data_IF_475242310034
#
_entry.id   IF_475242310034
#
_cell.length_a   1.000
_cell.length_b   1.000
_cell.length_c   1.000
_cell.angle_alpha   90.00
_cell.angle_beta   90.00
_cell.angle_gamma   90.00
#
_symmetry.space_group_name_H-M   'P 1'
#
loop_
_entity.id
_entity.type
_entity.pdbx_description
1 polymer ?
#
# COMPACT_ATOMS: atom_id res chain seq x y z
N UNK A 1 -9.96 -10.71 -0.60
CA UNK A 1 -9.14 -10.97 -1.59
C UNK A 1 -10.83 -11.18 -2.22
N UNK A 2 -10.67 -11.06 -3.71
CA UNK A 2 -12.03 -10.92 -4.36
C UNK A 2 -11.39 -10.77 -6.02
N UNK A 3 -12.78 -11.58 -6.58
CA UNK A 3 -12.40 -11.59 -7.82
C UNK A 3 -13.63 -11.50 -8.74
N UNK A 4 -13.61 -11.02 -9.80
CA UNK A 4 -15.02 -11.48 -10.63
C UNK A 4 -14.86 -12.04 -11.89
N UNK A 5 -16.36 -12.79 -12.26
CA UNK A 5 -16.44 -14.16 -12.69
C UNK A 5 -17.03 -12.94 -13.97
N UNK A 6 -17.01 -12.95 -15.34
CA UNK A 6 -17.33 -12.26 -16.15
C UNK A 6 -18.11 -13.30 -16.35
N UNK A 7 -19.05 -13.78 -16.29
CA UNK A 7 -19.85 -14.22 -16.24
C UNK A 7 -20.42 -14.82 -17.15
N UNK A 8 -21.01 -15.04 -16.48
CA UNK A 8 -20.86 -15.43 -15.97
C UNK A 8 -21.47 -15.77 -17.26
N UNK A 9 -21.20 -16.03 -17.42
CA UNK A 9 -21.17 -16.35 -17.88
C UNK A 9 -21.76 -16.77 -18.84
N UNK A 10 -22.30 -16.79 -19.02
CA UNK A 10 -22.78 -17.75 -19.62
C UNK A 10 -22.46 -17.34 -20.86
N UNK A 11 -22.08 -17.36 -20.49
CA UNK A 11 -21.80 -17.50 -21.40
C UNK A 11 -21.41 -18.59 -22.23
N UNK A 12 -21.22 -18.34 -21.29
CA UNK A 12 -20.84 -19.67 -21.88
C UNK A 12 -20.01 -19.97 -21.69
N UNK A 13 -20.35 -19.99 -22.62
CA UNK A 13 -20.01 -20.61 -23.12
C UNK A 13 -18.96 -20.45 -23.72
N UNK A 14 -18.97 -19.69 -23.10
CA UNK A 14 -17.89 -19.69 -23.72
C UNK A 14 -16.83 -19.60 -23.41
N UNK A 15 -16.42 -19.64 -22.95
CA UNK A 15 -15.57 -20.11 -22.51
C UNK A 15 -15.13 -19.35 -22.04
N UNK A 16 -15.50 -19.34 -22.46
CA UNK A 16 -14.02 -19.02 -22.22
C UNK A 16 -13.27 -18.74 -21.44
N UNK A 17 -12.76 -18.57 -20.92
CA UNK A 17 -12.33 -18.53 -20.01
C UNK A 17 -12.50 -17.59 -19.17
N UNK A 18 -12.66 -18.05 -17.39
CA UNK A 18 -12.97 -17.06 -16.80
C UNK A 18 -11.81 -16.22 -16.07
N UNK A 19 -11.65 -14.70 -16.40
CA UNK A 19 -10.86 -14.01 -16.30
C UNK A 19 -11.34 -14.00 -14.46
N UNK A 20 -10.48 -13.89 -13.66
CA UNK A 20 -10.13 -14.09 -12.12
C UNK A 20 -9.48 -12.87 -11.90
N UNK A 21 -9.51 -11.89 -11.02
CA UNK A 21 -8.55 -10.78 -10.37
C UNK A 21 -8.05 -11.07 -9.40
N UNK A 22 -6.77 -11.25 -8.94
CA UNK A 22 -6.31 -11.21 -8.43
C UNK A 22 -5.89 -9.99 -7.14
N UNK A 23 -6.16 -10.48 -5.93
CA UNK A 23 -4.97 -8.85 -5.11
C UNK A 23 -4.22 -8.65 -5.68
N UNK A 24 -2.88 -9.26 -6.21
CA UNK A 24 -2.21 -8.77 -6.75
C UNK A 24 -2.21 -8.00 -8.33
N UNK A 25 -3.03 -8.41 -9.12
CA UNK A 25 -3.45 -8.23 -10.43
C UNK A 25 -4.27 -6.68 -10.09
N UNK A 26 -5.45 -6.85 -9.16
CA UNK A 26 -5.67 -5.22 -8.76
C UNK A 26 -5.47 -4.15 -8.52
N UNK A 27 -3.77 -4.59 -7.96
CA UNK A 27 -3.03 -3.17 -7.78
C UNK A 27 -2.49 -2.72 -8.90
N UNK A 28 -2.22 -3.82 -9.74
CA UNK A 28 -1.21 -3.78 -10.97
C UNK A 28 -2.39 -3.07 -11.68
N UNK A 29 -3.39 -3.44 -11.61
CA UNK A 29 -4.58 -2.44 -12.86
C UNK A 29 -4.57 -0.86 -12.06
N UNK A 30 -3.97 -0.34 -11.03
CA UNK A 30 -4.47 1.26 -10.44
C UNK A 30 -3.75 1.54 -11.30
N UNK A 31 -4.35 2.51 -11.66
CA UNK A 31 -3.73 3.95 -12.21
C UNK A 31 -3.99 5.24 -11.29
N UNK A 32 -2.54 5.68 -10.57
CA UNK A 32 -2.69 6.97 -9.73
C UNK A 32 -2.02 7.50 -10.97
N UNK A 33 -1.58 7.95 -11.90
CA UNK A 33 -1.60 9.16 -12.96
C UNK A 33 -3.00 9.33 -13.28
N UNK A 34 -4.38 8.91 -13.51
CA UNK A 34 -5.49 9.30 -13.39
C UNK A 34 -6.53 9.11 -12.68
N UNK A 35 -6.09 8.54 -11.40
CA UNK A 35 -7.08 8.79 -10.05
C UNK A 35 -6.14 8.42 -9.19
N UNK A 36 -5.27 9.77 -8.69
CA UNK A 36 -4.54 9.87 -7.58
C UNK A 36 -5.76 9.70 -6.06
N UNK A 37 -4.91 9.32 -5.21
CA UNK A 37 -5.85 9.17 -4.11
C UNK A 37 -6.61 10.56 -3.71
N UNK A 38 -7.42 11.31 -3.26
CA UNK A 38 -7.61 12.82 -3.39
C UNK A 38 -7.12 13.32 -1.65
N UNK A 39 -7.21 12.50 -0.42
CA UNK A 39 -6.86 13.19 0.76
C UNK A 39 -5.68 12.33 1.47
N UNK A 40 -4.98 12.98 2.64
CA UNK A 40 -4.24 12.20 3.02
C UNK A 40 -3.97 11.13 3.63
N UNK A 41 -5.80 10.65 3.79
CA UNK A 41 -6.37 9.62 4.35
C UNK A 41 -6.60 8.36 3.37
N UNK A 42 -6.69 8.75 2.30
CA UNK A 42 -6.84 8.08 1.20
C UNK A 42 -5.66 7.12 0.27
N UNK A 43 -4.36 8.44 0.91
CA UNK A 43 -3.30 7.86 0.18
C UNK A 43 -2.76 7.09 1.11
N UNK A 44 -2.77 7.18 2.67
CA UNK A 44 -2.55 5.98 3.88
C UNK A 44 -3.16 4.76 3.57
N UNK A 45 -4.53 4.46 2.92
CA UNK A 45 -5.22 3.84 2.96
C UNK A 45 -4.40 3.01 1.69
N UNK A 46 -4.80 3.53 0.92
CA UNK A 46 -3.94 2.94 -0.42
C UNK A 46 -2.48 2.46 -0.26
N UNK A 47 -1.47 2.77 0.87
CA UNK A 47 -0.28 2.39 1.32
C UNK A 47 -0.52 0.90 1.60
N UNK A 48 -1.90 1.12 3.15
CA UNK A 48 -2.18 0.33 3.99
C UNK A 48 -2.40 -1.34 3.05
N UNK A 49 -2.74 -1.08 1.95
CA UNK A 49 -3.57 -1.79 1.01
C UNK A 49 -2.63 -2.74 0.53
N UNK A 50 -1.90 -1.86 -0.56
CA UNK A 50 -0.40 -2.39 -0.72
C UNK A 50 0.38 -3.21 -0.29
N UNK A 51 0.29 -2.88 1.12
CA UNK A 51 1.33 -3.25 2.23
C UNK A 51 0.79 -4.71 2.41
N UNK A 52 -0.61 -4.86 3.11
CA UNK A 52 -1.23 -6.45 3.13
C UNK A 52 -0.90 -7.37 2.31
N UNK A 53 -1.11 -6.81 0.54
CA UNK A 53 -1.22 -7.72 -0.42
C UNK A 53 -0.30 -8.51 -0.66
N UNK A 54 1.28 -7.17 -0.25
CA UNK A 54 2.41 -7.69 -0.53
C UNK A 54 3.29 -8.51 0.60
N UNK A 55 2.49 -8.55 1.81
CA UNK A 55 2.80 -9.32 3.16
C UNK A 55 1.87 -10.69 2.91
N UNK A 56 0.73 -10.86 2.53
CA UNK A 56 0.04 -11.62 2.97
C UNK A 56 -0.22 -12.88 1.34
N UNK A 57 0.17 -12.13 0.57
CA UNK A 57 -0.20 -13.03 -1.00
C UNK A 57 1.24 -13.71 -1.20
N UNK A 58 0.81 -14.64 -1.63
CA UNK A 58 2.14 -15.14 -2.76
C UNK A 58 2.29 -14.46 -3.83
N UNK A 59 3.45 -13.70 -4.37
CA UNK A 59 4.14 -13.11 -5.30
C UNK A 59 5.62 -13.73 -5.60
N UNK A 60 5.82 -13.69 -7.06
CA UNK A 60 6.87 -14.30 -7.31
C UNK A 60 8.30 -12.67 -7.79
N UNK A 61 9.02 -12.66 -7.74
CA UNK A 61 9.57 -11.36 -7.96
C UNK A 61 9.81 -10.65 -8.93
N UNK A 62 9.22 -10.67 -9.99
CA UNK A 62 8.96 -10.09 -10.76
C UNK A 62 7.39 -9.21 -10.06
N UNK A 63 6.43 -9.77 -9.60
CA UNK A 63 5.19 -9.27 -8.95
C UNK A 63 5.44 -8.30 -7.94
N UNK A 64 6.58 -8.99 -6.88
CA UNK A 64 6.82 -7.91 -5.44
C UNK A 64 7.86 -6.60 -6.29
N UNK A 65 8.53 -6.66 -7.49
CA UNK A 65 8.98 -5.49 -8.37
C UNK A 65 7.62 -4.65 -8.83
N UNK A 66 7.09 -5.14 -9.20
CA UNK A 66 5.88 -4.32 -10.30
C UNK A 66 5.07 -3.66 -9.21
N UNK A 67 4.81 -4.09 -7.97
CA UNK A 67 3.82 -3.95 -7.10
C UNK A 67 4.89 -2.73 -5.82
N UNK A 68 5.90 -2.94 -5.92
CA UNK A 68 6.68 -2.11 -4.44
C UNK A 68 7.14 -0.79 -5.69
N UNK A 69 7.38 -0.80 -7.09
CA UNK A 69 7.71 0.26 -7.49
C UNK A 69 6.27 0.90 -7.67
N UNK A 70 4.90 0.30 -7.88
CA UNK A 70 3.99 1.34 -7.74
C UNK A 70 3.63 2.14 -6.44
N UNK A 71 3.90 0.95 -5.36
CA UNK A 71 3.90 2.00 -4.39
C UNK A 71 4.41 3.04 -4.12
N UNK A 72 5.47 3.09 -4.70
CA UNK A 72 6.14 4.28 -4.59
C UNK A 72 6.14 5.41 -5.18
N UNK A 73 4.60 5.41 -6.08
CA UNK A 73 4.22 6.39 -6.77
C UNK A 73 3.53 7.04 -5.73
N UNK A 74 3.02 6.56 -4.52
CA UNK A 74 2.73 7.47 -3.13
C UNK A 74 3.41 7.91 -2.65
N UNK A 75 5.14 7.99 -3.05
CA UNK A 75 5.93 8.54 -2.03
C UNK A 75 6.49 9.90 -3.22
N UNK A 76 6.78 10.90 -1.48
CA UNK A 76 7.62 12.15 -2.08
C UNK A 76 8.64 11.81 -2.59
N UNK A 77 9.12 12.36 -3.40
CA UNK A 77 10.62 12.71 -4.12
C UNK A 77 11.81 12.31 -2.91
N UNK A 78 11.22 13.15 -2.21
CA UNK A 78 12.71 12.94 -1.17
C UNK A 78 12.62 11.57 -0.72
N UNK A 79 11.78 11.13 -0.05
CA UNK A 79 11.65 9.82 0.91
C UNK A 79 11.80 8.25 -0.78
N UNK A 80 11.53 9.04 -1.78
CA UNK A 80 11.51 8.34 -2.79
C UNK A 80 12.84 7.56 -3.72
N UNK A 81 14.04 9.09 -3.30
CA UNK A 81 15.05 9.50 -3.82
C UNK A 81 16.10 8.83 -2.95
N UNK A 82 15.71 8.66 -1.20
CA UNK A 82 16.45 7.76 -0.08
C UNK A 82 17.54 6.80 -0.53
N UNK A 83 16.86 6.05 -1.63
CA UNK A 83 17.26 4.59 -1.53
C UNK A 83 17.25 4.57 -3.16
N UNK A 84 18.16 4.02 -4.26
CA UNK A 84 18.28 3.38 -5.24
C UNK A 84 16.92 2.86 -5.71
N UNK A 85 16.26 2.37 -6.87
CA UNK A 85 15.06 1.38 -6.85
C UNK A 85 15.66 -0.02 -6.79
N UNK A 86 16.41 -0.59 -6.77
CA UNK A 86 17.43 -1.89 -6.48
C UNK A 86 17.51 -2.18 -5.34
N UNK A 87 17.73 -1.01 -4.68
CA UNK A 87 18.11 -1.10 -2.87
C UNK A 87 16.87 -1.26 -2.14
N UNK A 88 15.68 -0.53 -2.46
CA UNK A 88 13.92 -0.86 -2.31
C UNK A 88 13.68 -1.96 -2.05
N UNK A 89 13.67 -2.53 -3.53
CA UNK A 89 13.56 -3.79 -3.98
C UNK A 89 14.00 -5.05 -3.14
N UNK A 90 15.38 -4.64 -2.92
CA UNK A 90 15.76 -5.54 -2.18
C UNK A 90 16.00 -5.52 -0.62
N UNK A 91 15.27 -4.51 0.00
CA UNK A 91 15.26 -4.10 1.20
C UNK A 91 13.41 -5.23 1.53
N UNK A 92 12.62 -4.58 0.55
CA UNK A 92 10.93 -5.09 0.50
C UNK A 92 11.32 -6.71 0.49
N UNK A 93 12.15 -6.96 -0.86
CA UNK A 93 11.93 -8.79 -0.79
C UNK A 93 12.46 -9.85 0.46
N UNK A 94 13.66 -8.46 1.01
CA UNK A 94 14.02 -9.60 2.62
C UNK A 94 13.01 -9.12 3.67
N UNK A 95 12.31 -7.97 4.21
CA UNK A 95 10.84 -7.74 4.61
C UNK A 95 10.04 -8.67 4.77
N UNK A 96 9.63 -9.21 3.26
CA UNK A 96 8.50 -10.20 3.05
C UNK A 96 9.23 -12.25 3.43
N UNK A 97 10.12 -11.98 3.25
CA UNK A 97 10.49 -13.26 4.00
C UNK A 97 10.77 -13.42 4.93
N UNK A 98 11.24 -12.37 5.80
CA UNK A 98 10.93 -12.51 7.24
C UNK A 98 9.53 -12.64 7.86
N UNK A 99 8.82 -12.23 7.15
CA UNK A 99 7.40 -11.72 7.43
C UNK A 99 6.67 -12.87 7.55
N UNK A 100 6.66 -13.52 6.32
CA UNK A 100 6.05 -15.02 6.27
C UNK A 100 7.25 -16.41 6.75
N UNK A 101 8.64 -15.90 6.60
CA UNK A 101 9.20 -17.05 7.67
C UNK A 101 8.45 -17.56 9.08
N UNK A 102 8.17 -16.00 9.52
CA UNK A 102 7.52 -16.37 11.13
C UNK A 102 6.17 -16.43 11.08
N UNK A 103 5.65 -16.92 10.16
CA UNK A 103 4.28 -17.46 9.90
C UNK A 103 3.37 -16.13 10.01
N UNK A 104 3.74 -14.83 10.07
CA UNK A 104 3.20 -13.62 10.10
C UNK A 104 1.53 -13.54 8.94
N UNK A 105 0.62 -12.65 9.29
CA UNK A 105 -0.16 -12.36 8.68
C UNK A 105 -0.85 -11.18 8.94
N UNK A 106 -1.14 -10.02 8.45
CA UNK A 106 -2.03 -9.29 8.12
C UNK A 106 -3.81 -9.22 8.39
N UNK A 107 -4.18 -9.29 9.33
CA UNK A 107 -5.63 -9.69 9.14
C UNK A 107 -6.36 -8.42 8.83
N UNK A 108 -6.47 -7.16 9.46
CA UNK A 108 -6.62 -6.33 8.60
C UNK A 108 -6.45 -4.79 9.09
N UNK A 109 -7.10 -3.72 8.83
CA UNK A 109 -5.78 -2.38 8.82
C UNK A 109 -6.33 -1.14 8.86
N UNK A 110 -6.22 -0.59 9.44
CA UNK A 110 -7.65 0.70 9.58
C UNK A 110 -5.96 1.93 9.09
N UNK A 111 -6.91 3.54 9.02
CA UNK A 111 -6.39 4.54 9.61
C UNK A 111 -7.04 5.32 10.85
N UNK A 112 -6.33 6.89 10.85
CA UNK A 112 -7.35 7.57 11.47
C UNK A 112 -8.29 7.88 11.02
N UNK A 113 -9.19 8.64 11.80
CA UNK A 113 -10.54 8.91 11.07
C UNK A 113 -10.27 10.03 10.58
N UNK A 114 -10.91 11.15 9.69
CA UNK A 114 -10.66 11.94 8.97
C UNK A 114 -10.91 13.36 9.81
N UNK A 115 -11.44 12.84 11.06
CA UNK A 115 -11.34 14.42 12.26
C UNK A 115 -10.10 13.94 12.92
N UNK A 116 -9.40 13.35 12.88
CA UNK A 116 -7.99 13.01 13.57
C UNK A 116 -6.78 13.24 12.79
N UNK A 117 -6.84 13.20 11.52
CA UNK A 117 -5.83 13.74 10.64
C UNK A 117 -5.98 15.55 11.06
N UNK A 118 -3.98 15.71 11.11
CA UNK A 118 -3.67 17.06 11.45
C UNK A 118 -3.28 17.14 9.94
N UNK A 119 -3.35 18.94 10.02
CA UNK A 119 -2.73 19.73 9.08
C UNK A 119 -2.10 20.78 9.24
N UNK A 120 -1.09 21.03 8.48
CA UNK A 120 -0.60 22.50 8.98
C UNK A 120 0.53 22.76 8.35
N UNK A 121 1.43 23.89 8.26
CA UNK A 121 2.31 24.21 6.80
C UNK A 121 3.56 24.22 7.99
N UNK A 122 4.54 23.80 6.97
CA UNK A 122 5.91 23.48 7.26
C UNK A 122 7.07 23.31 6.00
N UNK A 123 7.43 24.44 6.08
CA UNK A 123 8.89 24.95 5.37
C UNK A 123 8.14 25.28 3.92
N UNK A 124 6.83 25.60 3.84
CA UNK A 124 6.34 26.05 2.79
C UNK A 124 5.25 25.00 2.17
N UNK A 125 5.47 24.10 2.93
CA UNK A 125 4.62 23.19 1.86
C UNK A 125 3.37 23.06 3.13
N UNK A 126 2.08 22.27 2.51
CA UNK A 126 1.16 21.74 3.49
C UNK A 126 1.34 20.31 3.60
N UNK A 127 0.98 20.43 5.05
CA UNK A 127 1.46 18.85 5.73
C UNK A 127 0.60 18.44 6.37
N UNK A 128 0.38 16.72 6.25
CA UNK A 128 -0.31 16.42 7.16
C UNK A 128 -0.22 15.22 8.17
N UNK A 129 -0.56 14.63 9.42
CA UNK A 129 -0.18 13.58 10.19
C UNK A 129 -1.28 12.82 10.18
N UNK A 130 -0.96 11.71 10.30
CA UNK A 130 -1.80 10.60 10.53
C UNK A 130 -1.41 9.43 11.07
N UNK A 131 -2.38 8.24 11.57
CA UNK A 131 -1.65 7.00 12.10
C UNK A 131 -2.65 6.28 10.77
N UNK A 132 -1.99 4.82 10.34
CA UNK A 132 -1.97 3.54 10.22
C UNK A 132 -1.71 2.54 11.06
N UNK A 133 -2.60 1.43 10.76
CA UNK A 133 -2.62 0.62 11.92
C UNK A 133 -3.26 -0.62 11.37
N UNK A 134 -2.04 -1.51 11.65
CA UNK A 134 -2.16 -3.49 10.74
C UNK A 134 -2.41 -3.92 12.34
N UNK A 135 -3.35 -4.94 12.49
CA UNK A 135 -3.59 -5.87 13.28
C UNK A 135 -3.15 -7.17 12.52
N UNK A 136 -1.82 -7.55 13.03
CA UNK A 136 -0.82 -9.08 12.49
C UNK A 136 -1.30 -10.34 13.73
N UNK A 137 -1.78 -11.30 12.28
CA UNK A 137 -1.76 -12.81 13.52
C UNK A 137 -0.66 -13.20 13.46
N UNK A 138 -0.05 -13.97 14.93
CA UNK A 138 1.51 -14.45 14.99
C UNK A 138 0.75 -15.97 15.53
N UNK A 139 1.86 -16.85 15.69
CA UNK A 139 1.38 -17.85 16.76
C UNK A 139 0.94 -17.72 17.90
N UNK A 140 1.12 -16.41 18.40
CA UNK A 140 0.81 -16.66 19.65
C UNK A 140 0.08 -15.33 19.78
N UNK A 141 -1.08 -15.51 18.81
CA UNK A 141 -2.12 -14.33 19.00
C UNK A 141 -2.20 -13.45 17.79
N UNK A 142 -2.73 -12.14 18.28
CA UNK A 142 -2.92 -11.01 17.74
C UNK A 142 -1.35 -9.87 18.53
N UNK A 143 -0.73 -9.35 17.40
CA UNK A 143 -0.32 -7.88 17.98
C UNK A 143 -0.54 -7.18 17.10
N UNK A 144 -0.28 -5.75 17.68
CA UNK A 144 -0.89 -4.38 16.62
C UNK A 144 0.26 -3.82 16.55
N UNK A 145 0.34 -3.29 15.21
CA UNK A 145 1.53 -2.81 14.43
C UNK A 145 1.00 -1.25 14.28
N UNK A 146 1.58 0.07 14.60
CA UNK A 146 0.97 1.32 14.50
C UNK A 146 2.23 2.00 14.04
N UNK A 147 2.20 3.13 12.27
CA UNK A 147 2.97 3.59 12.29
C UNK A 147 2.29 5.12 12.15
N UNK A 148 3.07 6.42 12.20
CA UNK A 148 2.31 7.55 12.46
C UNK A 148 3.45 7.86 10.83
N UNK A 149 2.57 8.68 9.90
CA UNK A 149 2.53 9.06 8.28
C UNK A 149 2.63 10.38 8.41
N UNK A 150 3.71 11.15 7.14
CA UNK A 150 3.68 12.19 7.46
C UNK A 150 4.04 12.33 5.58
N UNK A 151 2.82 13.38 5.54
CA UNK A 151 2.41 13.65 3.84
C UNK A 151 2.30 14.75 3.94
N UNK A 152 3.27 15.17 2.07
CA UNK A 152 3.32 16.72 2.16
C UNK A 152 2.80 16.45 1.04
N UNK A 153 1.89 18.11 0.50
CA UNK A 153 1.17 18.24 -0.83
C UNK A 153 2.10 18.08 -1.30
N UNK A 154 2.34 17.97 -2.66
CA UNK A 154 3.54 18.10 -3.68
C UNK A 154 2.33 19.62 -4.83
N UNK A 155 3.38 20.69 -4.55
CA UNK A 155 2.73 21.57 -4.97
C UNK A 155 2.60 21.68 -6.49
N UNK A 156 3.58 21.27 -7.66
CA UNK A 156 3.03 20.94 -8.90
C UNK A 156 1.96 19.98 -9.38
N UNK A 157 1.24 19.19 -8.72
CA UNK A 157 -0.42 18.54 -8.98
C UNK A 157 -1.19 18.34 -7.70
N UNK A 158 -0.67 19.06 -6.46
CA UNK A 158 -1.38 18.81 -5.24
C UNK A 158 -2.09 17.43 -5.28
N UNK A 159 -1.14 16.82 -5.17
CA UNK A 159 -1.04 15.45 -4.54
C UNK A 159 -0.36 15.18 -3.30
N UNK A 160 -1.07 14.61 -1.78
CA UNK A 160 -0.43 13.96 -0.67
C UNK A 160 0.19 12.76 -1.19
N UNK A 161 1.62 13.05 -1.33
CA UNK A 161 2.62 12.14 -0.89
C UNK A 161 3.19 11.63 0.42
N UNK A 162 3.44 10.36 0.49
CA UNK A 162 4.34 10.04 1.55
C UNK A 162 5.67 10.33 1.99
N UNK A 163 5.69 11.83 2.59
CA UNK A 163 7.38 12.19 3.01
C UNK A 163 7.53 11.59 4.04
N UNK A 164 7.11 10.69 4.96
CA UNK A 164 7.86 9.91 5.94
C UNK A 164 7.06 9.20 6.48
N UNK A 165 7.28 7.63 7.14
CA UNK A 165 6.41 7.04 8.01
C UNK A 165 7.55 6.33 9.00
N UNK A 166 7.13 6.19 10.59
CA UNK A 166 7.85 5.66 11.70
C UNK A 166 7.21 4.76 12.62
N UNK A 167 7.48 3.09 12.79
CA UNK A 167 6.94 2.99 13.89
C UNK A 167 6.60 3.42 15.27
N UNK A 168 5.12 3.59 15.83
CA UNK A 168 4.98 4.20 17.03
C UNK A 168 5.44 2.91 18.02
N UNK A 169 5.86 3.26 19.18
CA UNK A 169 6.48 2.35 20.30
C UNK A 169 5.50 3.05 21.03
#
# INVERSE_FOLDING_TARGET
GYFYYLSNRDYADRHEEDVVITPVKDLLLKDFGKNYPPTPKEVVKQYLEFTKVLHNEELNDEEVEAVGLKLEELFDDELKNAKSDEEYIKDLKSELTTFKDNDYSIVNMYTSSSTDVEEFNMDGYEVARLYGTFNVRTKDGTKILQEVFILRKEQSTGHWKIYGFAPVT
#
